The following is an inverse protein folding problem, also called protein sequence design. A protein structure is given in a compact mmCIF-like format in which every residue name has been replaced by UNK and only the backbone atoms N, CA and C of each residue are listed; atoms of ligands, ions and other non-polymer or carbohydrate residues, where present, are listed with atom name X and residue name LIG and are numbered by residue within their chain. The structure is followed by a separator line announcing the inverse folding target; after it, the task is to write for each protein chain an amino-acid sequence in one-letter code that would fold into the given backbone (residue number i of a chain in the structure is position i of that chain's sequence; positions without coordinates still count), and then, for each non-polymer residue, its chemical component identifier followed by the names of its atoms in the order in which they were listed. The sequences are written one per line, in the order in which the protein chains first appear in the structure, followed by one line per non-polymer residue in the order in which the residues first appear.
data_IF_466435525354
#
_entry.id   IF_466435525354
#
_cell.length_a   1.000
_cell.length_b   1.000
_cell.length_c   1.000
_cell.angle_alpha   90.00
_cell.angle_beta   90.00
_cell.angle_gamma   90.00
#
_symmetry.space_group_name_H-M   'P 1'
#
loop_
_entity.id
_entity.type
_entity.pdbx_description
1 polymer ?
#
# COMPACT_ATOMS: atom_id res chain seq x y z
N UNK A 1 -3.39 21.46 9.35
CA UNK A 1 -3.11 19.91 9.69
C UNK A 1 -2.56 19.29 8.92
N UNK A 2 -2.19 17.73 9.09
CA UNK A 2 -1.95 16.80 8.43
C UNK A 2 -2.60 15.84 8.22
N UNK A 3 -3.88 15.31 7.14
CA UNK A 3 -4.68 14.43 6.74
C UNK A 3 -3.79 13.27 7.19
N UNK A 4 -5.22 12.41 7.99
CA UNK A 4 -4.83 10.83 8.79
C UNK A 4 -4.07 9.98 7.77
N UNK A 5 -5.11 10.54 6.18
CA UNK A 5 -4.44 9.74 5.18
C UNK A 5 -2.53 9.10 5.06
N UNK A 6 -2.20 10.79 5.73
CA UNK A 6 -0.26 10.51 5.83
C UNK A 6 -0.16 9.64 7.43
N UNK A 7 -1.15 9.88 8.45
CA UNK A 7 -0.52 9.08 9.26
C UNK A 7 -0.81 7.54 9.16
N UNK A 8 -1.89 6.88 7.88
CA UNK A 8 -1.86 5.41 7.97
C UNK A 8 -0.62 5.18 7.05
N UNK A 9 -0.38 6.10 6.40
CA UNK A 9 0.73 5.67 5.03
C UNK A 9 1.91 5.61 5.97
N UNK A 10 2.90 6.11 7.00
CA UNK A 10 3.50 6.28 7.65
C UNK A 10 3.29 5.29 8.81
N UNK A 11 2.33 4.55 9.31
CA UNK A 11 1.90 3.50 10.11
C UNK A 11 2.11 1.98 8.85
N UNK A 12 1.64 2.12 7.85
CA UNK A 12 1.83 0.95 7.27
C UNK A 12 3.10 1.02 6.80
N UNK A 13 4.53 2.01 6.66
CA UNK A 13 5.56 2.28 6.72
C UNK A 13 5.74 2.28 4.53
N UNK A 14 4.93 2.89 4.25
CA UNK A 14 4.32 2.37 2.88
C UNK A 14 4.42 3.63 2.08
N UNK A 15 5.06 3.68 1.16
CA UNK A 15 4.76 5.00 0.18
C UNK A 15 3.44 4.16 -1.10
N UNK A 16 2.22 5.53 -1.22
CA UNK A 16 1.06 5.27 -1.88
C UNK A 16 1.76 4.98 -3.48
N UNK A 17 2.66 5.70 -3.70
CA UNK A 17 3.03 5.56 -5.19
C UNK A 17 3.76 4.98 -5.34
N UNK A 18 4.45 3.74 -6.16
CA UNK A 18 5.13 2.87 -6.93
C UNK A 18 5.71 2.94 -8.10
N UNK A 19 6.85 3.35 -8.79
CA UNK A 19 6.87 3.33 -10.23
C UNK A 19 6.89 1.67 -10.53
N UNK A 20 5.49 1.51 -11.82
CA UNK A 20 5.34 0.69 -12.23
C UNK A 20 4.13 -0.05 -11.36
N UNK A 21 3.59 0.18 -10.90
CA UNK A 21 2.42 -0.27 -9.82
C UNK A 21 1.26 0.49 -9.91
N UNK A 22 1.90 1.92 -9.07
CA UNK A 22 0.51 3.14 -9.48
C UNK A 22 1.30 4.67 -9.28
N UNK A 23 0.56 5.28 -10.00
CA UNK A 23 1.49 6.88 -9.37
C UNK A 23 0.08 7.59 -8.96
N UNK A 24 -1.04 7.50 -8.64
CA UNK A 24 -2.23 8.45 -8.64
C UNK A 24 -2.91 7.59 -6.96
N UNK A 25 -2.83 8.26 -6.57
CA UNK A 25 -3.95 8.35 -4.79
C UNK A 25 -5.49 9.00 -5.02
N UNK A 26 -6.28 8.10 -5.29
CA UNK A 26 -7.53 8.37 -4.90
C UNK A 26 -8.23 8.55 -3.52
N UNK A 27 -8.50 9.47 -2.78
CA UNK A 27 -8.87 9.43 -1.63
C UNK A 27 -10.49 9.75 -1.92
N UNK A 28 -11.65 9.18 -1.32
CA UNK A 28 -12.59 9.31 -1.29
C UNK A 28 -13.28 8.62 -0.24
N UNK A 29 -14.46 8.11 -0.21
CA UNK A 29 -15.60 7.29 1.00
C UNK A 29 -16.69 6.43 0.13
N UNK A 30 -17.30 5.54 1.13
CA UNK A 30 -18.64 5.07 0.52
C UNK A 30 -19.52 6.10 0.21
N UNK A 31 -20.56 5.66 -0.29
CA UNK A 31 -21.62 6.28 -0.53
C UNK A 31 -22.35 5.64 0.88
N UNK A 32 -23.08 6.44 1.80
CA UNK A 32 -23.65 6.21 3.08
C UNK A 32 -25.00 6.75 3.62
N UNK A 33 -24.95 7.74 4.54
CA UNK A 33 -26.27 8.44 4.71
C UNK A 33 -25.93 9.80 3.60
N UNK A 34 -25.25 10.21 3.27
CA UNK A 34 -25.00 11.06 2.16
C UNK A 34 -24.36 10.48 0.90
N UNK A 35 -24.91 10.78 0.08
CA UNK A 35 -24.79 10.16 -0.98
C UNK A 35 -23.23 10.78 -1.94
N UNK A 36 -22.67 10.36 -2.92
CA UNK A 36 -21.73 10.68 -3.47
C UNK A 36 -21.68 10.84 -5.12
N UNK A 37 -21.12 11.77 -5.59
CA UNK A 37 -21.53 11.72 -7.20
C UNK A 37 -21.72 10.37 -7.90
N UNK A 38 -22.07 9.85 -8.68
CA UNK A 38 -22.04 8.25 -8.93
C UNK A 38 -20.64 8.40 -9.90
N UNK A 39 -20.39 9.49 -10.64
CA UNK A 39 -18.88 9.34 -11.11
C UNK A 39 -17.60 9.06 -10.40
N UNK A 40 -18.00 9.52 -9.23
CA UNK A 40 -17.18 9.44 -7.61
C UNK A 40 -17.19 8.17 -6.90
N UNK A 41 -17.90 7.38 -7.53
CA UNK A 41 -18.38 5.92 -6.69
C UNK A 41 -17.10 5.26 -6.70
N UNK A 42 -17.20 4.64 -5.51
CA UNK A 42 -15.92 3.49 -5.20
C UNK A 42 -15.77 2.41 -6.58
N UNK A 43 -16.88 1.89 -6.95
CA UNK A 43 -16.39 1.88 -7.57
C UNK A 43 -16.31 2.33 -9.17
N UNK A 44 -17.06 3.44 -9.54
CA UNK A 44 -16.03 4.06 -10.97
C UNK A 44 -14.75 4.40 -10.72
N UNK A 45 -13.85 4.48 -9.41
CA UNK A 45 -12.44 5.03 -9.46
C UNK A 45 -11.99 3.63 -9.14
N UNK A 46 -12.21 2.84 -8.25
CA UNK A 46 -11.62 1.07 -8.53
C UNK A 46 -11.23 0.69 -10.07
N UNK A 47 -12.19 0.86 -11.07
CA UNK A 47 -11.79 1.16 -12.52
C UNK A 47 -10.33 1.46 -13.07
N UNK A 48 -9.79 2.71 -12.34
CA UNK A 48 -8.23 2.80 -12.35
C UNK A 48 -7.12 2.13 -11.81
N UNK A 49 -7.44 0.84 -10.74
CA UNK A 49 -6.98 0.31 -10.09
C UNK A 49 -5.34 0.84 -9.55
N UNK A 50 -5.80 2.56 -9.49
CA UNK A 50 -4.78 3.18 -8.62
C UNK A 50 -4.82 2.84 -7.10
N UNK A 51 -3.93 3.36 -6.39
CA UNK A 51 -3.99 3.35 -4.77
C UNK A 51 -5.26 4.25 -4.44
N UNK A 52 -5.96 3.43 -3.27
CA UNK A 52 -7.05 4.32 -2.87
C UNK A 52 -7.14 4.34 -1.01
N UNK A 53 -7.44 5.64 -0.99
CA UNK A 53 -7.46 5.50 0.63
C UNK A 53 -9.12 6.19 0.94
N UNK A 54 -9.66 5.36 1.38
CA UNK A 54 -11.23 5.11 1.65
C UNK A 54 -11.80 5.73 3.15
N UNK A 55 -11.96 6.71 3.57
CA UNK A 55 -12.53 7.53 4.50
C UNK A 55 -13.96 7.12 5.28
N UNK A 56 -14.26 6.96 6.45
CA UNK A 56 -15.77 6.84 6.72
C UNK A 56 -16.53 5.56 6.20
N UNK A 57 -15.55 4.43 5.72
CA UNK A 57 -16.34 3.29 5.19
C UNK A 57 -15.99 1.83 5.91
N UNK A 58 -15.50 2.16 7.48
CA UNK A 58 -15.53 0.83 7.76
C UNK A 58 -16.63 -0.08 8.47
N UNK A 59 -17.84 1.10 8.66
CA UNK A 59 -19.26 0.08 8.63
C UNK A 59 -20.05 -0.43 7.58
N UNK A 60 -19.13 -0.19 6.34
CA UNK A 60 -19.51 -0.82 5.36
C UNK A 60 -18.78 -2.03 4.09
N UNK A 61 -17.98 -2.50 4.93
CA UNK A 61 -16.77 -3.08 4.44
C UNK A 61 -17.01 -4.34 3.56
N UNK A 62 -18.23 -4.86 3.79
CA UNK A 62 -19.07 -5.95 2.90
C UNK A 62 -19.43 -4.97 1.37
N UNK A 63 -19.61 -4.08 1.65
CA UNK A 63 -20.37 -3.15 0.33
C UNK A 63 -19.33 -2.85 -0.10
N UNK A 64 -18.08 -2.44 0.58
CA UNK A 64 -17.03 -1.75 0.21
C UNK A 64 -15.86 -2.49 -1.02
N UNK A 65 -15.80 -3.86 -0.51
CA UNK A 65 -15.58 -5.16 -1.00
C UNK A 65 -15.77 -5.17 -2.20
N UNK A 66 -17.57 -5.68 -2.65
CA UNK A 66 -18.12 -6.05 -3.82
C UNK A 66 -17.95 -4.88 -4.48
N UNK A 67 -18.31 -3.25 -4.13
CA UNK A 67 -18.26 -2.21 -4.88
C UNK A 67 -16.68 -2.00 -5.73
N UNK A 68 -15.09 -2.29 -4.85
CA UNK A 68 -14.08 -2.47 -5.14
C UNK A 68 -14.16 -3.55 -6.37
N UNK A 69 -14.44 -4.65 -5.85
CA UNK A 69 -14.40 -6.24 -7.35
C UNK A 69 -15.25 -5.70 -8.58
N UNK A 70 -16.18 -4.95 -8.36
CA UNK A 70 -17.07 -4.99 -9.15
C UNK A 70 -16.74 -3.55 -10.26
N UNK A 71 -15.46 -2.96 -9.70
CA UNK A 71 -14.92 -1.88 -10.35
C UNK A 71 -13.70 -2.26 -10.95
N UNK A 72 -12.87 -3.23 -10.78
CA UNK A 72 -11.77 -3.94 -11.04
C UNK A 72 -10.70 -4.71 -10.70
N UNK A 73 -10.91 -4.47 -9.24
CA UNK A 73 -9.98 -5.20 -8.39
C UNK A 73 -10.29 -6.08 -8.26
N UNK A 74 -8.70 -7.57 -7.87
CA UNK A 74 -9.19 -8.61 -7.57
C UNK A 74 -10.06 -8.68 -6.24
N UNK A 75 -10.25 -10.22 -5.72
CA UNK A 75 -10.48 -10.12 -4.05
C UNK A 75 -9.07 -10.15 -3.66
N UNK A 76 -8.16 -10.81 -4.33
CA UNK A 76 -6.81 -10.89 -3.79
C UNK A 76 -5.68 -9.77 -3.53
N UNK A 77 -6.37 -8.51 -4.20
CA UNK A 77 -5.81 -7.33 -4.47
C UNK A 77 -5.28 -6.98 -2.87
N UNK A 78 -4.06 -6.66 -2.22
CA UNK A 78 -3.63 -6.13 -1.03
C UNK A 78 -4.39 -4.68 -0.54
N UNK A 79 -4.99 -5.33 0.63
CA UNK A 79 -5.16 -3.83 1.63
C UNK A 79 -5.06 -4.10 2.88
N UNK A 80 -5.52 -2.95 3.27
CA UNK A 80 -5.05 -2.88 5.09
C UNK A 80 -5.75 -1.81 5.55
N UNK A 81 -6.33 -2.54 6.76
CA UNK A 81 -6.88 -1.14 7.67
C UNK A 81 -5.92 -0.76 8.67
N UNK A 82 -6.23 0.12 8.76
CA UNK A 82 -5.67 1.22 9.55
C UNK A 82 -6.35 1.90 10.94
N UNK A 83 -6.38 1.15 12.12
CA UNK A 83 -7.52 1.60 12.72
C UNK A 83 -6.58 2.64 13.79
N UNK A 84 -7.06 3.81 14.20
CA UNK A 84 -6.61 4.94 14.96
C UNK A 84 -4.74 5.39 14.70
N UNK A 85 -4.39 5.51 13.64
CA UNK A 85 -3.65 6.23 13.04
C UNK A 85 -3.30 7.15 14.13
N UNK A 86 -1.61 7.02 14.83
CA UNK A 86 -1.19 7.66 15.56
C UNK A 86 -1.41 8.11 16.79
N UNK A 87 -2.36 7.34 16.95
CA UNK A 87 -3.10 7.30 18.50
C UNK A 87 -1.80 5.61 19.02
N UNK A 88 -2.34 5.81 20.65
CA UNK A 88 -1.42 4.56 21.41
C UNK A 88 -2.22 3.33 21.37
N UNK A 89 -3.25 2.95 20.69
CA UNK A 89 -4.02 1.71 20.46
C UNK A 89 -4.61 1.67 18.82
N UNK A 90 -3.46 2.53 18.18
CA UNK A 90 -3.32 2.00 17.29
C UNK A 90 -2.89 0.56 16.28
N UNK A 91 -3.89 -0.03 15.60
CA UNK A 91 -3.72 -1.25 14.79
C UNK A 91 -3.21 -1.06 13.31
N UNK A 92 -2.57 -1.85 12.59
CA UNK A 92 -2.69 -1.84 11.29
C UNK A 92 -2.46 -3.68 11.08
N UNK A 93 -3.61 -3.92 9.76
CA UNK A 93 -4.28 -5.33 9.50
C UNK A 93 -4.31 -5.39 8.28
N UNK A 94 -3.47 -6.11 7.76
CA UNK A 94 -2.98 -6.47 6.51
C UNK A 94 -3.82 -7.62 5.53
N UNK A 95 -4.81 -7.57 4.96
CA UNK A 95 -5.69 -8.50 4.66
C UNK A 95 -5.70 -8.31 3.00
N UNK A 96 -6.99 -8.86 2.08
CA UNK A 96 -6.97 -8.61 0.86
C UNK A 96 -8.05 -7.38 0.60
N UNK A 97 -8.61 -7.24 -0.55
CA UNK A 97 -10.38 -6.43 -0.74
C UNK A 97 -11.03 -7.62 -0.80
N UNK A 98 -11.16 -9.14 -0.44
CA UNK A 98 -11.99 -10.31 -0.40
C UNK A 98 -12.00 -10.24 1.11
N UNK A 99 -10.86 -9.97 2.34
CA UNK A 99 -10.97 -10.51 2.97
C UNK A 99 -11.17 -9.07 4.58
N UNK A 100 -11.54 -8.02 3.82
CA UNK A 100 -11.73 -6.82 4.13
C UNK A 100 -12.91 -6.97 5.69
N UNK A 101 -14.07 -7.06 5.30
CA UNK A 101 -15.40 -7.35 6.77
C UNK A 101 -14.25 -8.60 7.40
N UNK A 102 -14.07 -9.50 6.93
CA UNK A 102 -13.63 -10.98 8.10
C UNK A 102 -13.02 -10.47 9.02
N UNK A 103 -11.31 -9.64 8.57
CA UNK A 103 -10.37 -8.58 8.96
C UNK A 103 -10.61 -7.74 10.19
N UNK A 104 -11.59 -6.74 10.06
CA UNK A 104 -12.17 -5.99 11.01
C UNK A 104 -13.16 -6.71 11.98
N UNK A 105 -14.07 -7.48 11.34
CA UNK A 105 -14.58 -8.44 12.86
C UNK A 105 -13.90 -9.22 13.71
N UNK A 106 -12.60 -9.98 13.05
CA UNK A 106 -11.90 -10.21 14.03
C UNK A 106 -11.11 -9.85 14.62
N UNK A 107 -10.49 -8.05 14.65
CA UNK A 107 -10.01 -7.35 15.58
C UNK A 107 -10.79 -6.53 16.57
N UNK A 108 -12.04 -6.56 16.06
CA UNK A 108 -13.18 -5.85 16.62
C UNK A 108 -13.07 -4.15 16.16
N UNK A 109 -12.84 -4.00 14.93
CA UNK A 109 -12.70 -2.79 14.55
C UNK A 109 -14.17 -2.00 13.51
N UNK A 110 -14.87 -1.46 14.38
CA UNK A 110 -16.20 -0.85 13.47
C UNK A 110 -15.65 0.56 13.39
N UNK A 111 -15.54 1.40 13.75
CA UNK A 111 -15.20 2.82 13.25
C UNK A 111 -13.51 3.23 13.51
N UNK A 112 -13.28 4.79 13.06
CA UNK A 112 -11.96 5.20 13.03
C UNK A 112 -10.97 4.44 12.50
N UNK A 113 -10.99 3.74 11.50
CA UNK A 113 -10.43 3.66 10.46
C UNK A 113 -10.15 4.21 8.57
N UNK A 114 -8.99 3.92 8.52
CA UNK A 114 -8.74 4.17 7.37
C UNK A 114 -8.77 2.88 6.76
N UNK A 115 -9.26 2.53 5.18
CA UNK A 115 -9.20 1.53 4.49
C UNK A 115 -7.96 2.11 3.24
N UNK A 116 -6.94 1.19 3.12
CA UNK A 116 -5.95 1.03 2.51
C UNK A 116 -6.27 -0.11 0.98
N UNK A 117 -6.10 0.39 -0.25
CA UNK A 117 -5.78 -0.55 -1.36
C UNK A 117 -5.45 -0.59 -2.28
N UNK A 118 -4.68 -1.30 -2.60
CA UNK A 118 -3.53 -1.13 -3.53
C UNK A 118 -2.36 -2.20 -3.63
N UNK A 119 -1.89 -2.21 -4.77
CA UNK A 119 -0.70 -3.17 -4.82
C UNK A 119 0.60 -2.51 -4.62
N UNK A 120 0.59 -1.59 -4.21
CA UNK A 120 1.85 -0.53 -3.30
C UNK A 120 1.75 -1.30 -2.10
N UNK A 121 0.79 -1.95 -1.36
CA UNK A 121 1.07 -2.37 -0.45
C UNK A 121 1.80 -4.01 -0.30
N UNK A 122 1.97 -4.65 -1.46
CA UNK A 122 2.36 -6.18 -1.43
C UNK A 122 3.85 -6.23 -1.32
N UNK A 123 4.68 -5.10 -1.07
CA UNK A 123 5.70 -4.89 -1.00
C UNK A 123 7.02 -5.23 -1.71
N UNK A 124 6.51 -5.35 -3.19
CA UNK A 124 7.60 -5.84 -4.20
C UNK A 124 7.39 -4.48 -5.27
N UNK A 125 8.88 -3.56 -5.04
CA UNK A 125 8.89 -3.02 -5.92
C UNK A 125 9.92 -2.34 -6.29
N UNK A 126 10.12 -1.69 -7.73
CA UNK A 126 11.22 -1.04 -7.99
C UNK A 126 11.38 0.07 -7.61
N UNK A 127 12.81 0.16 -7.07
CA UNK A 127 13.28 1.46 -6.93
C UNK A 127 13.01 2.54 -7.77
N UNK A 128 12.72 4.12 -7.90
CA UNK A 128 12.62 4.89 -8.89
C UNK A 128 13.96 5.14 -9.06
N UNK A 129 14.04 5.47 -10.38
CA UNK A 129 15.64 5.92 -10.51
C UNK A 129 16.19 7.11 -10.48
N UNK A 130 15.66 7.87 -9.90
CA UNK A 130 15.95 9.04 -9.05
C UNK A 130 16.87 8.92 -7.68
N UNK A 131 16.21 7.79 -6.98
CA UNK A 131 17.22 7.14 -6.12
C UNK A 131 18.13 5.93 -6.46
N UNK A 132 18.40 5.45 -7.46
CA UNK A 132 18.95 4.69 -8.57
C UNK A 132 20.78 5.17 -8.10
N UNK A 133 21.71 5.00 -7.89
CA UNK A 133 23.33 5.44 -7.53
C UNK A 133 23.81 5.44 -8.97
N UNK A 134 22.95 4.70 -9.96
CA UNK A 134 23.92 4.58 -10.97
C UNK A 134 22.97 5.76 -11.98
N UNK A 135 21.87 6.42 -11.66
CA UNK A 135 20.99 7.43 -12.35
C UNK A 135 21.69 8.68 -12.39
N UNK A 136 22.09 9.56 -13.55
CA UNK A 136 22.30 10.37 -12.90
C UNK A 136 20.99 11.72 -13.35
N UNK A 137 21.29 12.48 -12.62
CA UNK A 137 19.77 14.02 -12.40
C UNK A 137 20.80 14.98 -12.65
N UNK A 138 20.03 16.32 -13.00
CA UNK A 138 20.41 17.21 -13.21
C UNK A 138 21.19 18.01 -11.88
N UNK A 139 20.90 17.78 -10.96
CA UNK A 139 21.43 17.72 -9.57
C UNK A 139 22.39 17.00 -8.48
N UNK A 140 22.89 15.42 -9.39
CA UNK A 140 23.44 14.42 -8.91
C UNK A 140 23.96 13.60 -9.74
N UNK A 141 25.29 13.39 -9.90
CA UNK A 141 25.91 12.57 -10.74
C UNK A 141 25.93 10.99 -10.52
N UNK A 142 25.76 10.05 -11.20
CA UNK A 142 25.77 8.38 -10.59
C UNK A 142 27.24 8.37 -10.25
N UNK A 143 27.01 8.04 -9.25
CA UNK A 143 27.89 7.20 -7.93
C UNK A 143 28.75 5.64 -8.36
N UNK A 144 28.16 5.22 -8.92
CA UNK A 144 28.38 3.87 -9.52
C UNK A 144 27.94 3.53 -11.23
N UNK A 145 28.56 2.71 -11.71
CA UNK A 145 28.41 2.04 -13.00
C UNK A 145 27.01 0.90 -12.55
N UNK A 146 26.17 0.16 -13.59
CA UNK A 146 25.85 -0.51 -13.44
C UNK A 146 26.50 -1.83 -13.44
N UNK A 147 27.29 -2.00 -13.64
CA UNK A 147 28.15 -3.32 -13.60
C UNK A 147 28.82 -3.46 -11.90
N UNK A 148 28.99 -2.20 -11.28
CA UNK A 148 29.60 -2.73 -10.14
C UNK A 148 28.44 -2.41 -9.30
N UNK A 149 27.64 -2.20 -9.19
CA UNK A 149 26.24 -2.73 -8.31
C UNK A 149 25.99 -4.17 -8.42
N UNK A 150 26.11 -4.62 -9.87
CA UNK A 150 25.56 -6.00 -9.90
C UNK A 150 26.96 -6.63 -9.34
N UNK A 151 28.13 -6.58 -9.43
CA UNK A 151 28.93 -6.96 -8.75
C UNK A 151 29.20 -6.86 -6.87
N UNK A 152 28.86 -5.92 -6.49
CA UNK A 152 28.00 -5.65 -4.90
C UNK A 152 27.13 -6.75 -4.50
N UNK A 153 26.26 -6.75 -5.27
CA UNK A 153 24.78 -7.44 -4.86
C UNK A 153 25.66 -9.06 -4.88
N UNK A 154 25.84 -9.71 -6.06
CA UNK A 154 26.39 -11.08 -6.10
C UNK A 154 27.30 -11.33 -4.85
N UNK A 155 28.67 -10.59 -4.16
CA UNK A 155 28.76 -10.59 -3.25
C UNK A 155 28.27 -10.64 -1.97
N UNK A 156 27.37 -9.71 -1.44
CA UNK A 156 26.41 -9.68 -0.37
C UNK A 156 25.41 -11.33 -0.27
N UNK A 157 25.32 -11.86 -1.30
CA UNK A 157 24.51 -12.56 -1.78
C UNK A 157 25.04 -14.17 -1.19
N UNK A 158 26.49 -14.41 -1.99
CA UNK A 158 27.62 -15.28 -1.65
C UNK A 158 27.70 -15.10 -0.07
N UNK A 159 28.34 -13.70 0.54
CA UNK A 159 28.22 -13.56 1.82
C UNK A 159 27.42 -14.43 2.95
N UNK A 160 26.05 -13.44 2.82
CA UNK A 160 24.95 -13.86 3.44
C UNK A 160 24.34 -15.48 3.34
N UNK A 161 25.11 -16.36 2.17
CA UNK A 161 24.91 -17.73 1.79
C UNK A 161 26.06 -18.55 2.93
N UNK A 162 26.93 -18.36 2.80
CA UNK A 162 28.19 -18.73 3.70
C UNK A 162 28.02 -18.15 5.39
N UNK A 163 27.30 -17.08 5.59
CA UNK A 163 26.61 -17.46 7.01
C UNK A 163 25.70 -18.30 7.31
N UNK A 164 24.64 -18.40 6.70
CA UNK A 164 23.99 -19.38 7.04
C UNK A 164 24.27 -20.31 6.92
N UNK A 165 25.68 -21.16 6.46
CA UNK A 165 25.36 -22.68 5.78
C UNK A 165 26.98 -22.61 7.47
N UNK A 166 27.49 -21.53 7.92
CA UNK A 166 28.48 -21.62 9.18
C UNK A 166 27.60 -21.71 10.66
N UNK A 167 26.23 -21.50 10.59
CA UNK A 167 25.27 -21.36 11.76
C UNK A 167 24.65 -22.41 11.71
N UNK A 168 24.57 -23.68 10.69
CA UNK A 168 24.69 -24.93 10.88
C UNK A 168 25.48 -26.30 11.23
N UNK A 169 26.32 -25.78 11.79
CA UNK A 169 26.95 -26.73 12.40
C UNK A 169 27.47 -26.32 13.52
#
# INVERSE_FOLDING_TARGET
GVSSFCGAAAALEAEYTLPGISQSVVITRMAGRTPVPEKESVRSFAAHQATMVLFLSTGLLKELSAELIEGGYSEDTPAAIVYKATWPEQKVLRCTVGTLEQTAREADVTKTALIVVGEVLDGTYERSKLYDPTFTTEFRQASCSKKELGQTRENQSTEMRQEAEGQSK
#
